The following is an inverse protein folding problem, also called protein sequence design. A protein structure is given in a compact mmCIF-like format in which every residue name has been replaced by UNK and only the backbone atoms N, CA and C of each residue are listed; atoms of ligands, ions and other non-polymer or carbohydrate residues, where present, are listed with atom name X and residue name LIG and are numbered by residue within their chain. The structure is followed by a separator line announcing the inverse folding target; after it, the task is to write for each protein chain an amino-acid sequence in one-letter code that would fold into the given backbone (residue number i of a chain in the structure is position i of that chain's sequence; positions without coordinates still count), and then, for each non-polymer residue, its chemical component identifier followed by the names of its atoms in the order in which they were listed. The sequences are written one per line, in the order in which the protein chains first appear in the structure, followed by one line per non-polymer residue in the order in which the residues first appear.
data_IF_409083779272
#
_entry.id   IF_409083779272
#
_cell.length_a   1.000
_cell.length_b   1.000
_cell.length_c   1.000
_cell.angle_alpha   90.00
_cell.angle_beta   90.00
_cell.angle_gamma   90.00
#
_symmetry.space_group_name_H-M   'P 1'
#
loop_
_entity.id
_entity.type
_entity.pdbx_description
1 polymer ?
#
# COMPACT_ATOMS: atom_id res chain seq x y z
N UNK A 1 -6.95 10.75 16.55
CA UNK A 1 -6.02 10.64 15.65
C UNK A 1 -6.11 9.12 15.44
N UNK A 2 -6.57 7.73 16.33
CA UNK A 2 -6.80 6.99 16.27
C UNK A 2 -8.39 6.94 15.68
N UNK A 3 -9.34 7.58 16.25
CA UNK A 3 -10.53 7.98 15.47
C UNK A 3 -10.38 8.26 13.98
N UNK A 4 -9.48 8.87 13.81
CA UNK A 4 -9.64 9.07 12.03
C UNK A 4 -9.46 8.13 11.14
N UNK A 5 -8.32 7.33 11.84
CA UNK A 5 -7.83 6.04 11.42
C UNK A 5 -8.44 5.16 10.94
N UNK A 6 -10.16 4.94 12.04
CA UNK A 6 -10.86 3.83 12.30
C UNK A 6 -12.46 4.62 11.78
N UNK A 7 -12.67 5.67 11.37
CA UNK A 7 -13.61 6.59 11.26
C UNK A 7 -13.88 6.63 9.59
N UNK A 8 -12.57 5.98 9.08
CA UNK A 8 -12.20 6.28 7.54
C UNK A 8 -13.01 4.48 6.92
N UNK A 9 -13.19 4.58 5.94
CA UNK A 9 -13.23 3.65 5.57
C UNK A 9 -11.65 2.37 5.30
N UNK A 10 -12.16 1.08 5.23
CA UNK A 10 -10.56 0.52 4.90
C UNK A 10 -9.90 0.70 3.65
N UNK A 11 -10.63 1.54 2.59
CA UNK A 11 -10.21 2.40 1.59
C UNK A 11 -9.37 3.55 2.06
N UNK A 12 -9.90 4.41 3.01
CA UNK A 12 -8.61 5.70 3.25
C UNK A 12 -7.91 5.35 4.44
N UNK A 13 -7.99 3.97 5.27
CA UNK A 13 -6.68 3.43 5.70
C UNK A 13 -5.54 3.40 5.10
N UNK A 14 -5.66 1.99 3.91
CA UNK A 14 -4.93 1.79 3.67
C UNK A 14 -4.34 2.60 2.64
N UNK A 15 -4.84 3.70 1.89
CA UNK A 15 -4.14 5.15 1.38
C UNK A 15 -3.10 5.80 2.30
N UNK A 16 -3.93 6.04 3.61
CA UNK A 16 -2.76 6.65 4.72
C UNK A 16 -1.18 5.27 4.73
N UNK A 17 -1.56 4.13 4.77
CA UNK A 17 -0.29 3.01 4.88
C UNK A 17 0.58 3.42 3.65
N UNK A 18 -0.06 3.52 2.69
CA UNK A 18 0.55 3.55 0.89
C UNK A 18 1.25 4.84 0.61
N UNK A 19 0.91 6.35 1.67
CA UNK A 19 1.59 7.27 1.68
C UNK A 19 2.67 7.43 2.62
N UNK A 20 2.77 6.19 3.34
CA UNK A 20 3.52 5.81 4.41
C UNK A 20 4.81 5.12 3.70
N UNK A 21 4.19 3.98 3.24
CA UNK A 21 5.26 3.54 2.66
C UNK A 21 6.22 4.34 1.64
N UNK A 22 5.28 5.38 0.52
CA UNK A 22 6.01 5.78 -0.57
C UNK A 22 6.91 7.05 -0.14
N UNK A 23 7.08 7.40 1.45
CA UNK A 23 7.99 8.41 2.26
C UNK A 23 8.57 7.62 2.68
N UNK A 24 8.77 6.02 2.71
CA UNK A 24 9.91 5.58 3.46
C UNK A 24 9.89 5.53 5.08
N UNK A 25 8.72 5.95 5.35
CA UNK A 25 8.38 6.27 6.91
C UNK A 25 8.06 4.60 7.24
N UNK A 26 7.73 3.99 7.00
CA UNK A 26 7.19 2.52 7.08
C UNK A 26 7.95 1.57 6.18
N UNK A 27 8.39 0.24 6.53
CA UNK A 27 9.36 -0.51 5.89
C UNK A 27 8.43 -1.53 4.78
N UNK A 28 8.61 -2.26 4.15
CA UNK A 28 7.90 -3.60 3.92
C UNK A 28 7.71 -4.29 4.69
N UNK A 29 8.39 -4.40 5.76
CA UNK A 29 8.40 -5.15 7.09
C UNK A 29 7.51 -4.85 7.92
N UNK A 30 7.65 -3.91 8.01
CA UNK A 30 6.27 -2.99 8.98
C UNK A 30 5.13 -2.97 8.59
N UNK A 31 4.79 -3.18 6.84
CA UNK A 31 3.60 -3.46 5.86
C UNK A 31 2.68 -4.74 6.33
N UNK A 32 4.07 -5.92 5.57
CA UNK A 32 3.65 -7.14 5.94
C UNK A 32 3.34 -7.81 7.86
N UNK A 33 3.86 -6.86 8.70
CA UNK A 33 3.55 -7.10 9.89
C UNK A 33 2.11 -6.80 10.14
N UNK A 34 1.57 -5.38 9.39
CA UNK A 34 0.04 -4.68 9.63
C UNK A 34 -0.84 -5.55 8.78
N UNK A 35 -0.64 -6.41 7.92
CA UNK A 35 -1.33 -6.67 6.71
C UNK A 35 -1.92 -8.18 7.03
N UNK A 36 -2.21 -7.92 8.19
CA UNK A 36 -2.81 -9.72 8.85
C UNK A 36 -4.18 -9.56 8.38
N UNK A 37 -5.00 -10.38 7.04
CA UNK A 37 -5.79 -10.30 6.12
C UNK A 37 -6.84 -10.92 7.59
N UNK A 38 -7.73 -9.97 7.23
CA UNK A 38 -9.39 -10.45 8.50
C UNK A 38 -9.43 -9.55 9.67
N UNK A 39 -8.08 -8.91 9.95
CA UNK A 39 -8.41 -8.09 10.89
C UNK A 39 -9.07 -7.11 10.91
N UNK A 40 -9.80 -6.26 12.26
CA UNK A 40 -10.55 -4.92 12.16
C UNK A 40 -9.66 -3.98 12.33
N UNK A 41 -10.19 -3.06 11.50
CA UNK A 41 -9.35 -1.70 11.12
C UNK A 41 -8.84 -1.14 12.75
N UNK A 42 -9.70 -1.08 13.57
CA UNK A 42 -9.35 -0.63 15.12
C UNK A 42 -7.60 -1.30 15.46
N UNK A 43 -7.48 -2.69 15.31
CA UNK A 43 -6.66 -3.55 15.67
C UNK A 43 -5.31 -3.27 14.31
N UNK A 44 -5.47 -2.68 12.87
CA UNK A 44 -4.81 -2.24 11.74
C UNK A 44 -3.99 -0.75 12.43
N UNK A 45 -4.88 -0.08 12.73
CA UNK A 45 -4.60 1.01 13.35
C UNK A 45 -3.59 1.47 14.80
N UNK A 46 -3.80 0.26 15.53
CA UNK A 46 -3.18 0.34 16.65
C UNK A 46 -2.23 0.29 16.52
N UNK A 47 -1.80 -0.94 15.64
CA UNK A 47 -0.64 -1.36 15.03
C UNK A 47 0.49 -0.30 14.33
N UNK A 48 -0.44 0.20 13.39
CA UNK A 48 0.17 1.21 12.48
C UNK A 48 1.04 2.65 13.63
N UNK A 49 -0.34 2.75 14.59
CA UNK A 49 0.58 3.82 15.63
C UNK A 49 1.55 3.33 16.56
N UNK A 50 1.90 2.18 17.03
CA UNK A 50 2.90 1.38 17.76
C UNK A 50 3.95 1.57 17.01
N UNK A 51 3.71 1.03 15.55
CA UNK A 51 5.13 1.22 14.65
C UNK A 51 5.31 2.29 14.87
N UNK A 52 4.44 4.11 14.25
CA UNK A 52 5.10 4.83 13.80
C UNK A 52 5.67 5.48 15.04
N UNK A 53 5.05 5.17 15.92
CA UNK A 53 5.59 5.75 17.65
C UNK A 53 7.22 5.70 17.88
N UNK A 54 7.61 4.66 17.59
CA UNK A 54 8.90 3.59 17.32
C UNK A 54 9.83 4.47 16.42
N UNK A 55 9.23 4.95 15.31
CA UNK A 55 9.79 5.83 14.91
C UNK A 55 10.08 7.16 15.18
N UNK A 56 9.87 7.66 16.24
CA UNK A 56 9.58 9.08 16.67
C UNK A 56 9.20 9.82 15.73
N UNK A 57 9.30 11.54 16.94
CA UNK A 57 8.46 12.46 16.33
C UNK A 57 8.49 12.77 14.34
N UNK A 58 9.41 12.60 13.78
CA UNK A 58 9.54 12.50 12.20
C UNK A 58 8.28 11.62 11.57
N UNK A 59 8.54 10.31 12.17
CA UNK A 59 7.25 9.58 12.04
C UNK A 59 5.78 9.61 12.14
N UNK A 60 5.69 10.41 13.41
CA UNK A 60 4.07 10.89 13.44
C UNK A 60 3.90 12.38 13.05
N UNK A 61 4.60 13.19 12.19
CA UNK A 61 4.68 14.49 11.36
C UNK A 61 3.99 13.60 10.25
N UNK A 62 4.58 12.58 9.76
CA UNK A 62 4.42 12.20 8.73
C UNK A 62 2.94 11.57 8.45
N UNK A 63 2.92 10.60 9.35
CA UNK A 63 1.55 9.99 9.86
C UNK A 63 0.50 11.42 9.87
N UNK A 64 0.95 12.57 10.47
CA UNK A 64 -0.15 13.71 10.27
C UNK A 64 -0.57 13.92 8.87
N UNK A 65 0.68 14.46 8.19
CA UNK A 65 0.32 14.92 6.89
C UNK A 65 -0.17 13.96 5.87
N UNK A 66 0.01 13.01 5.95
CA UNK A 66 -0.34 11.57 5.00
C UNK A 66 -1.95 11.29 5.77
N UNK A 67 -2.65 11.66 6.52
CA UNK A 67 -4.06 11.74 7.66
C UNK A 67 -4.98 13.06 6.53
N UNK A 68 -3.93 14.29 6.59
CA UNK A 68 -4.10 15.35 6.31
C UNK A 68 -4.46 14.76 4.56
N UNK A 69 -3.57 14.41 4.01
CA UNK A 69 -3.99 14.79 2.43
C UNK A 69 -5.26 13.36 2.15
N UNK A 70 -5.40 12.76 2.80
CA UNK A 70 -5.98 11.40 2.97
C UNK A 70 -7.90 11.95 3.00
N UNK A 71 -7.69 12.71 4.04
CA UNK A 71 -9.04 13.66 3.62
C UNK A 71 -9.31 14.82 2.95
N UNK A 72 -8.10 15.42 2.20
CA UNK A 72 -8.44 16.30 1.20
C UNK A 72 -8.48 15.45 -0.04
N UNK A 73 -8.19 14.18 -0.59
CA UNK A 73 -8.54 13.43 -1.41
C UNK A 73 -9.33 12.75 -1.50
N UNK A 74 -11.17 13.55 -1.09
CA UNK A 74 -11.67 12.68 -1.46
C UNK A 74 -12.51 12.17 -2.70
N UNK A 75 -11.22 12.81 -3.56
CA UNK A 75 -11.41 12.00 -5.26
C UNK A 75 -10.59 10.94 -5.02
N UNK A 76 -11.23 9.65 -6.11
CA UNK A 76 -10.79 8.38 -5.95
C UNK A 76 -8.96 9.07 -6.80
N UNK A 77 -7.83 8.41 -6.11
CA UNK A 77 -6.81 8.60 -6.46
C UNK A 77 -6.01 8.24 -8.13
N UNK A 78 -6.33 9.09 -8.66
CA UNK A 78 -5.69 9.27 -10.34
C UNK A 78 -4.60 8.69 -10.18
N UNK A 79 -4.20 7.74 -10.70
CA UNK A 79 -2.91 6.93 -10.84
C UNK A 79 -1.89 8.01 -10.60
N UNK A 80 -0.91 7.79 -9.29
CA UNK A 80 0.51 8.31 -9.37
C UNK A 80 1.40 8.33 -10.77
N UNK A 81 1.01 9.43 -11.57
CA UNK A 81 0.61 9.58 -12.99
C UNK A 81 1.94 9.32 -13.85
N UNK A 82 3.11 8.81 -13.08
CA UNK A 82 4.09 8.71 -13.62
C UNK A 82 5.14 7.69 -12.78
N UNK A 83 4.57 6.38 -13.16
CA UNK A 83 5.50 5.33 -13.21
C UNK A 83 6.55 5.64 -14.49
N UNK A 84 7.81 6.52 -13.98
CA UNK A 84 8.51 7.03 -14.98
C UNK A 84 8.95 5.71 -15.22
N UNK A 85 8.93 5.12 -16.13
CA UNK A 85 9.65 3.72 -17.23
C UNK A 85 11.46 3.99 -17.55
N UNK A 86 11.93 5.61 -17.43
CA UNK A 86 12.97 5.70 -17.78
C UNK A 86 13.78 6.70 -16.34
N UNK A 87 12.85 5.83 -15.19
CA UNK A 87 13.80 6.41 -13.76
C UNK A 87 15.48 5.63 -13.80
N UNK A 88 15.89 6.39 -12.79
CA UNK A 88 17.31 5.40 -12.44
C UNK A 88 17.61 4.52 -11.88
N UNK A 89 16.08 4.13 -11.63
CA UNK A 89 16.03 3.21 -10.22
C UNK A 89 14.75 2.60 -10.34
N UNK A 90 14.23 1.55 -11.54
CA UNK A 90 13.14 1.37 -11.80
C UNK A 90 12.69 0.28 -10.63
N UNK A 91 13.80 -0.19 -9.86
CA UNK A 91 13.11 -1.52 -8.93
C UNK A 91 12.68 -0.51 -7.80
N UNK A 92 13.58 0.56 -7.43
CA UNK A 92 13.10 1.11 -6.35
C UNK A 92 11.74 1.96 -6.52
N UNK A 93 11.22 2.13 -7.61
CA UNK A 93 10.27 3.04 -7.97
C UNK A 93 8.97 2.22 -7.54
N UNK A 94 9.42 0.72 -8.44
CA UNK A 94 8.20 -0.58 -8.42
C UNK A 94 7.76 -0.55 -6.87
N UNK A 95 8.80 -0.89 -5.98
CA UNK A 95 8.94 -0.84 -4.83
C UNK A 95 7.94 -0.15 -3.85
N UNK A 96 8.24 1.28 -4.09
CA UNK A 96 7.37 1.99 -3.97
C UNK A 96 6.22 2.91 -4.02
N UNK A 97 5.57 1.92 -5.54
CA UNK A 97 4.33 1.98 -5.66
C UNK A 97 3.81 0.46 -5.68
N UNK A 98 4.62 -0.36 -4.90
CA UNK A 98 4.31 -1.81 -4.39
C UNK A 98 2.32 -1.30 -4.15
N UNK A 99 2.56 -0.96 -2.93
CA UNK A 99 1.03 -0.84 -2.28
C UNK A 99 -0.20 -0.10 -3.03
N UNK A 100 0.08 0.70 -3.83
CA UNK A 100 -0.88 1.55 -4.84
C UNK A 100 -1.48 -0.14 -5.82
N UNK A 101 -0.18 -0.81 -6.40
CA UNK A 101 -0.33 -1.66 -7.31
C UNK A 101 -0.74 -3.25 -6.21
N UNK A 102 -0.64 -3.19 -5.22
CA UNK A 102 -1.05 -4.45 -4.69
C UNK A 102 -2.57 -4.30 -4.43
N UNK A 103 -3.27 -3.24 -3.98
CA UNK A 103 -4.57 -2.45 -4.28
C UNK A 103 -5.01 -2.66 -5.12
N UNK A 104 -4.58 -2.70 -6.27
CA UNK A 104 -5.28 -2.48 -7.80
C UNK A 104 -5.46 -4.34 -8.16
N UNK A 105 -3.99 -4.75 -7.55
CA UNK A 105 -4.70 -6.03 -8.02
C UNK A 105 -5.65 -7.12 -6.74
N UNK A 106 -5.44 -6.54 -6.38
CA UNK A 106 -6.62 -6.95 -4.82
C UNK A 106 -7.94 -7.37 -5.61
N UNK A 107 -8.77 -8.20 -5.56
CA UNK A 107 -9.84 -8.94 -6.06
C UNK A 107 -9.58 -9.04 -7.48
N UNK A 108 -8.61 -9.40 -8.06
CA UNK A 108 -8.34 -8.94 -9.48
C UNK A 108 -7.43 -9.75 -10.02
N UNK A 109 -6.41 -10.73 -9.04
CA UNK A 109 -5.37 -11.41 -8.84
C UNK A 109 -5.63 -11.96 -10.31
N UNK A 110 -6.63 -12.72 -10.16
CA UNK A 110 -6.96 -14.13 -11.21
C UNK A 110 -7.15 -13.66 -12.71
N UNK A 111 -7.84 -12.59 -12.86
CA UNK A 111 -8.08 -11.87 -13.99
C UNK A 111 -6.52 -11.20 -14.56
N UNK A 112 -5.87 -10.95 -13.52
CA UNK A 112 -4.34 -10.29 -13.82
C UNK A 112 -3.50 -11.17 -14.36
N UNK A 113 -3.48 -12.40 -13.53
CA UNK A 113 -2.63 -13.69 -13.85
C UNK A 113 -2.98 -14.14 -15.19
N UNK A 114 -4.30 -14.49 -15.69
CA UNK A 114 -4.70 -14.53 -16.74
C UNK A 114 -3.97 -14.04 -18.05
N UNK A 115 -4.37 -12.76 -18.08
CA UNK A 115 -3.62 -11.74 -19.07
C UNK A 115 -1.94 -11.50 -19.13
N UNK A 116 -1.74 -11.74 -18.07
CA UNK A 116 -0.23 -11.49 -18.20
C UNK A 116 0.79 -12.87 -18.43
N UNK A 117 -0.33 -14.16 -18.23
CA UNK A 117 0.22 -15.27 -19.03
C UNK A 117 -0.14 -15.75 -20.17
N UNK A 118 -1.15 -14.79 -20.89
CA UNK A 118 -1.92 -14.75 -22.72
C UNK A 118 -0.53 -13.90 -23.13
N UNK A 119 -0.01 -12.79 -22.42
CA UNK A 119 0.43 -11.89 -23.00
C UNK A 119 2.36 -12.58 -23.05
N UNK A 120 2.39 -13.68 -22.56
CA UNK A 120 4.00 -14.14 -22.25
C UNK A 120 5.09 -13.19 -21.44
N UNK A 121 4.20 -12.47 -20.35
CA UNK A 121 5.01 -11.90 -19.08
C UNK A 121 5.25 -12.98 -18.29
N UNK A 122 4.30 -14.01 -18.11
CA UNK A 122 4.86 -15.23 -17.28
C UNK A 122 4.59 -16.22 -17.55
N UNK A 123 4.82 -17.54 -16.77
CA UNK A 123 4.94 -18.76 -17.58
C UNK A 123 3.62 -19.30 -16.73
N UNK A 124 3.27 -20.81 -17.19
CA UNK A 124 1.99 -21.24 -16.28
C UNK A 124 3.03 -22.10 -14.91
N UNK A 125 3.97 -22.02 -14.90
CA UNK A 125 4.43 -22.70 -14.09
C UNK A 125 5.08 -21.47 -13.00
N UNK A 126 5.22 -20.38 -12.93
CA UNK A 126 5.00 -19.07 -12.18
C UNK A 126 3.60 -18.65 -11.57
N UNK A 127 2.42 -18.64 -12.76
CA UNK A 127 1.35 -18.64 -12.68
C UNK A 127 0.62 -19.23 -11.25
N UNK A 128 0.82 -20.88 -11.14
CA UNK A 128 0.62 -21.69 -10.61
C UNK A 128 1.29 -21.69 -9.17
N UNK A 129 2.62 -21.10 -8.73
CA UNK A 129 3.27 -20.51 -7.71
C UNK A 129 2.64 -19.61 -7.04
N UNK A 130 1.98 -18.26 -8.11
CA UNK A 130 1.34 -17.51 -7.94
C UNK A 130 -0.07 -17.45 -7.16
N UNK A 131 -1.05 -18.76 -7.63
CA UNK A 131 -2.42 -18.98 -7.31
C UNK A 131 -1.97 -20.33 -6.26
N UNK A 132 -2.00 -20.18 -4.64
CA UNK A 132 -2.49 -20.94 -3.44
C UNK A 132 -3.24 -22.03 -3.77
#
# INVERSE_FOLDING_TARGET
LVELLVSGSLEGFESIVDRLLSREVLSWEDYEGLSLVGQPISHLARRLLDTIWNKGAWGCEQLTAAVQEAQADSQPPELPSSWDPHSPHPARDLQSHRPAIVRRLYGHVEGVLDLTQQRGFISQYETDEIRP
#
